data_IF_041917106996
#
_entry.id   IF_041917106996
#
_cell.length_a   1.000
_cell.length_b   1.000
_cell.length_c   1.000
_cell.angle_alpha   90.00
_cell.angle_beta   90.00
_cell.angle_gamma   90.00
#
_symmetry.space_group_name_H-M   'P 1'
#
loop_
_entity.id
_entity.type
_entity.pdbx_description
1 polymer ?
#
# COMPACT_ATOMS: atom_id res chain seq x y z
N UNK A 1 -14.45 -1.30 -25.50
CA UNK A 1 -14.86 -1.36 -24.41
C UNK A 1 -14.56 0.02 -23.83
N UNK A 2 -15.68 0.56 -23.35
CA UNK A 2 -15.43 2.00 -22.22
C UNK A 2 -14.66 2.31 -21.57
N UNK A 3 -13.74 3.52 -21.85
CA UNK A 3 -12.52 3.63 -21.01
C UNK A 3 -12.85 3.23 -19.22
N UNK A 4 -11.84 2.53 -18.55
CA UNK A 4 -12.31 2.53 -17.05
C UNK A 4 -12.21 4.07 -16.33
N UNK A 5 -12.92 4.16 -15.36
CA UNK A 5 -13.18 4.80 -14.15
C UNK A 5 -12.57 5.00 -13.06
N UNK A 6 -12.02 5.93 -12.31
CA UNK A 6 -11.62 5.89 -11.42
C UNK A 6 -12.35 6.66 -10.31
N UNK A 7 -12.51 6.05 -9.12
CA UNK A 7 -13.24 6.86 -7.84
C UNK A 7 -12.31 7.15 -6.86
N UNK A 8 -12.52 8.34 -6.38
CA UNK A 8 -11.10 8.42 -5.00
C UNK A 8 -11.99 8.05 -3.65
N UNK A 9 -11.40 6.90 -3.14
CA UNK A 9 -11.86 6.35 -2.27
C UNK A 9 -11.07 6.54 -0.88
N UNK A 10 -10.00 6.92 0.01
CA UNK A 10 -9.39 7.64 0.60
C UNK A 10 -7.94 7.78 0.43
N UNK A 11 -7.28 8.77 1.32
CA UNK A 11 -6.00 8.83 1.39
C UNK A 11 -5.24 8.59 2.79
N UNK A 12 -4.42 7.78 2.37
CA UNK A 12 -3.47 7.67 3.86
C UNK A 12 -2.10 7.92 4.18
N UNK A 13 -1.94 8.27 5.41
CA UNK A 13 -0.34 8.60 5.64
C UNK A 13 0.30 7.65 6.61
N UNK A 14 1.04 6.78 5.98
CA UNK A 14 1.57 5.31 6.57
C UNK A 14 3.08 6.40 7.32
N UNK A 15 3.26 6.17 8.91
CA UNK A 15 4.15 6.28 9.59
C UNK A 15 5.01 4.91 9.27
N UNK A 16 6.22 5.39 8.22
CA UNK A 16 8.06 4.16 7.95
C UNK A 16 8.34 5.01 9.22
N UNK A 17 9.25 3.75 9.61
CA UNK A 17 10.71 3.76 9.91
C UNK A 17 11.87 3.93 9.30
N UNK A 18 12.84 4.16 9.76
CA UNK A 18 13.84 3.91 8.46
C UNK A 18 14.59 2.52 8.22
N UNK A 19 14.68 2.22 6.77
CA UNK A 19 15.16 0.71 6.16
C UNK A 19 15.93 0.16 7.32
N UNK A 20 15.32 -0.72 8.00
CA UNK A 20 16.48 -1.91 8.49
C UNK A 20 17.33 -2.60 7.50
N UNK A 21 17.23 -2.59 6.79
CA UNK A 21 18.41 -3.18 5.43
C UNK A 21 17.86 -2.66 4.37
N UNK A 22 19.07 -2.42 3.76
CA UNK A 22 19.44 -2.45 1.95
C UNK A 22 20.06 -3.02 1.37
N UNK A 23 19.76 -4.24 0.69
CA UNK A 23 21.18 -5.30 0.10
C UNK A 23 20.79 -5.66 -1.04
N UNK A 24 21.99 -5.49 -1.82
CA UNK A 24 22.08 -6.19 -3.45
C UNK A 24 21.77 -8.08 -3.52
N UNK A 25 20.42 -8.27 -3.92
CA UNK A 25 20.29 -9.57 -4.03
C UNK A 25 20.30 -9.85 -5.41
N UNK A 26 19.56 -11.02 -6.19
CA UNK A 26 19.15 -11.64 -7.21
C UNK A 26 18.50 -10.64 -8.30
N UNK A 27 17.66 -9.76 -7.75
CA UNK A 27 16.95 -9.26 -8.64
C UNK A 27 17.27 -7.73 -8.30
N UNK A 28 17.52 -6.64 -7.86
CA UNK A 28 18.00 -5.85 -7.43
C UNK A 28 18.25 -5.40 -6.00
N UNK A 29 18.71 -4.16 -5.51
CA UNK A 29 18.71 -4.14 -4.29
C UNK A 29 17.10 -3.89 -3.21
N UNK A 30 17.23 -5.15 -2.47
CA UNK A 30 15.97 -5.20 -1.89
C UNK A 30 16.40 -4.55 -0.33
N UNK A 31 15.15 -3.79 0.03
CA UNK A 31 14.88 -2.58 1.22
C UNK A 31 13.83 -2.94 2.28
N UNK A 32 13.98 -2.77 3.43
CA UNK A 32 12.80 -3.14 3.75
C UNK A 32 12.56 -2.08 4.85
N UNK A 33 11.60 -1.63 4.96
CA UNK A 33 10.90 -0.07 5.52
C UNK A 33 9.69 -0.75 6.25
N UNK A 34 9.60 -0.60 7.56
CA UNK A 34 8.53 -1.11 8.52
C UNK A 34 7.67 -0.03 8.47
N UNK A 35 6.43 -0.70 8.38
CA UNK A 35 5.31 -0.10 8.91
C UNK A 35 4.79 0.25 9.62
N UNK A 36 4.44 1.29 10.88
CA UNK A 36 4.32 1.57 12.15
C UNK A 36 3.44 2.39 12.73
N UNK A 37 2.91 2.44 12.16
CA UNK A 37 1.29 4.01 12.02
C UNK A 37 0.51 4.02 11.20
N UNK A 38 -0.42 5.07 11.68
CA UNK A 38 -0.48 6.22 10.84
C UNK A 38 -2.14 6.25 10.93
N UNK A 39 -2.80 6.84 9.95
CA UNK A 39 -3.80 6.92 9.59
C UNK A 39 -4.48 7.02 8.18
N UNK A 40 -6.00 6.92 8.00
CA UNK A 40 -6.31 7.48 6.82
C UNK A 40 -7.97 7.99 6.82
N UNK A 41 -8.21 8.53 5.72
CA UNK A 41 -9.43 9.41 5.67
C UNK A 41 -9.98 9.55 3.81
N UNK A 42 -11.37 9.33 4.49
CA UNK A 42 -12.29 8.99 2.59
C UNK A 42 -13.28 9.32 3.17
N UNK A 43 -14.43 9.70 2.09
CA UNK A 43 -15.71 9.69 2.08
C UNK A 43 -16.04 8.63 3.17
N UNK A 44 -15.84 7.28 2.84
CA UNK A 44 -16.62 5.90 2.94
C UNK A 44 -15.60 4.81 3.85
N UNK A 45 -14.79 5.44 4.00
CA UNK A 45 -13.20 4.61 4.88
C UNK A 45 -12.51 5.33 5.66
N UNK A 46 -12.34 5.29 6.91
CA UNK A 46 -11.42 6.17 7.91
C UNK A 46 -11.07 5.67 8.93
N UNK A 47 -10.13 6.27 9.59
CA UNK A 47 -9.57 5.02 10.26
C UNK A 47 -7.58 5.13 10.25
N UNK A 48 -7.55 4.04 11.39
CA UNK A 48 -5.90 4.15 11.52
C UNK A 48 -5.14 2.52 11.05
N UNK A 49 -4.00 3.22 10.73
CA UNK A 49 -2.71 2.14 10.07
C UNK A 49 -2.01 1.40 11.58
N UNK A 50 -2.61 -0.15 11.17
CA UNK A 50 -1.54 -0.95 12.63
C UNK A 50 -0.61 -1.06 12.10
N UNK A 51 0.42 -1.26 13.50
CA UNK A 51 1.79 -1.14 13.68
C UNK A 51 2.19 -2.26 13.24
N UNK A 52 2.07 -3.03 12.15
CA UNK A 52 2.38 -3.93 11.61
C UNK A 52 2.25 -3.98 9.84
N UNK A 53 3.12 -5.01 9.11
CA UNK A 53 3.70 -4.99 8.17
C UNK A 53 5.22 -4.04 7.51
N UNK A 54 5.41 -4.35 6.32
CA UNK A 54 6.52 -3.05 6.05
C UNK A 54 6.01 -2.82 4.26
N UNK A 55 7.18 -2.11 3.96
CA UNK A 55 7.67 -2.01 2.67
C UNK A 55 8.82 -2.71 2.18
N UNK A 56 8.72 -4.56 1.60
CA UNK A 56 9.99 -4.81 0.97
C UNK A 56 10.23 -4.76 -0.25
N UNK A 57 10.65 -3.08 -0.56
CA UNK A 57 10.97 -2.91 -2.01
C UNK A 57 11.77 -2.84 -2.79
N UNK A 58 12.03 -3.05 -4.04
CA UNK A 58 13.01 -3.51 -4.58
C UNK A 58 13.39 -2.44 -5.58
N UNK A 59 14.73 -2.15 -5.62
CA UNK A 59 15.33 -0.83 -6.47
C UNK A 59 16.17 -1.85 -7.28
N UNK A 60 15.90 -1.35 -9.48
CA UNK A 60 16.71 -1.76 -10.12
C UNK A 60 18.12 -0.77 -9.90
N UNK A 61 19.31 -1.76 -10.01
CA UNK A 61 20.51 -0.67 -10.09
C UNK A 61 21.12 -0.73 -11.52
N UNK A 62 20.18 -0.73 -12.35
CA UNK A 62 20.58 0.02 -13.83
C UNK A 62 20.34 1.21 -14.21
N UNK A 63 18.62 1.24 -13.87
CA UNK A 63 17.70 2.60 -13.90
C UNK A 63 17.26 3.51 -12.84
N UNK A 64 17.62 2.82 -11.08
CA UNK A 64 17.29 3.36 -10.01
C UNK A 64 15.88 3.58 -10.07
N UNK A 65 15.27 2.77 -10.34
CA UNK A 65 13.30 3.05 -10.13
C UNK A 65 13.44 1.67 -9.11
N UNK A 66 12.99 2.23 -7.59
CA UNK A 66 12.24 1.60 -6.82
C UNK A 66 10.86 1.24 -7.31
N UNK A 67 10.62 -0.23 -6.91
CA UNK A 67 9.12 -0.78 -6.77
C UNK A 67 8.91 -1.44 -5.25
N UNK A 68 7.85 -0.61 -5.03
CA UNK A 68 7.12 -1.11 -3.68
C UNK A 68 6.22 -2.50 -3.31
N UNK A 69 6.71 -2.85 -2.46
CA UNK A 69 5.72 -4.23 -2.28
C UNK A 69 5.75 -4.40 -0.92
N UNK A 70 4.18 -4.22 -0.45
CA UNK A 70 3.91 -3.66 0.80
C UNK A 70 2.87 -5.00 1.63
N UNK A 71 3.13 -5.10 2.80
CA UNK A 71 1.66 -5.70 3.54
C UNK A 71 1.76 -5.32 4.69
N UNK A 72 0.40 -4.82 5.13
CA UNK A 72 -0.03 -4.18 6.07
C UNK A 72 -1.75 -4.34 6.32
N UNK A 73 -1.74 -3.87 7.71
CA UNK A 73 -2.97 -3.67 8.08
C UNK A 73 -3.93 -2.01 8.44
N UNK A 74 -4.60 -1.99 8.21
CA UNK A 74 -5.72 -1.16 8.38
C UNK A 74 -6.93 -1.44 9.34
N UNK A 75 -7.34 -0.38 10.26
CA UNK A 75 -8.48 -0.70 11.51
C UNK A 75 -9.32 0.31 11.36
N UNK A 76 -10.44 0.43 10.58
CA UNK A 76 -11.54 1.62 10.50
C UNK A 76 -12.08 1.87 12.00
N UNK A 77 -12.53 3.27 12.00
CA UNK A 77 -13.45 3.62 13.11
C UNK A 77 -14.68 3.14 13.90
N UNK A 78 -14.80 1.90 12.74
CA UNK A 78 -15.83 1.31 13.36
C UNK A 78 -15.46 -0.36 13.75
N UNK A 79 -13.86 -0.41 13.68
CA UNK A 79 -13.81 -1.59 14.00
C UNK A 79 -13.29 -2.72 12.98
N UNK A 80 -13.56 -2.39 11.66
CA UNK A 80 -12.92 -3.68 10.46
C UNK A 80 -12.03 -3.81 10.62
N UNK A 81 -10.89 -5.20 9.88
CA UNK A 81 -9.72 -4.95 10.08
C UNK A 81 -9.72 -5.34 8.70
N UNK A 82 -9.07 -4.37 7.94
CA UNK A 82 -8.53 -4.73 6.70
C UNK A 82 -7.02 -5.11 6.49
N UNK A 83 -6.85 -6.02 5.33
CA UNK A 83 -5.60 -6.52 4.91
C UNK A 83 -5.12 -5.84 3.58
N UNK A 84 -4.19 -5.64 3.52
CA UNK A 84 -3.93 -4.91 2.34
C UNK A 84 -2.54 -5.40 1.80
N UNK A 85 -2.50 -5.43 0.60
CA UNK A 85 -0.88 -5.43 -0.51
C UNK A 85 -1.32 -4.31 -1.35
N UNK A 86 0.25 -3.59 -1.22
CA UNK A 86 0.26 -2.89 -2.36
C UNK A 86 1.82 -2.69 -3.21
N UNK A 87 1.46 -3.06 -4.82
CA UNK A 87 2.90 -3.06 -5.49
C UNK A 87 2.90 -2.22 -6.40
N UNK A 88 4.12 -1.45 -7.14
CA UNK A 88 4.29 -0.28 -7.56
C UNK A 88 5.32 -0.03 -7.99
N UNK A 89 5.81 0.24 -9.14
CA UNK A 89 7.15 1.51 -9.24
C UNK A 89 7.07 3.11 -9.18
N UNK A 90 8.16 3.52 -8.96
CA UNK A 90 8.32 5.05 -8.90
C UNK A 90 7.95 5.51 -10.34
N UNK A 91 7.73 6.70 -10.31
CA UNK A 91 7.44 7.12 -11.63
C UNK A 91 8.60 8.20 -11.62
N UNK A 92 8.47 8.98 -13.13
CA UNK A 92 9.64 9.82 -13.12
C UNK A 92 9.76 11.07 -12.31
N UNK A 93 8.17 11.35 -11.97
CA UNK A 93 8.23 12.90 -10.76
C UNK A 93 8.45 12.08 -9.58
N UNK A 94 8.57 10.99 -9.27
CA UNK A 94 9.68 10.69 -7.96
C UNK A 94 8.61 9.76 -7.24
N UNK A 95 7.46 10.02 -7.17
CA UNK A 95 6.08 9.42 -6.99
C UNK A 95 6.10 7.81 -7.10
N UNK A 96 5.08 6.85 -6.35
CA UNK A 96 4.63 5.73 -6.43
C UNK A 96 3.30 5.72 -7.24
N UNK A 97 3.25 4.94 -7.98
CA UNK A 97 2.02 3.95 -8.99
C UNK A 97 1.69 2.89 -8.43
N UNK A 98 0.50 2.77 -6.95
CA UNK A 98 0.63 1.33 -6.31
C UNK A 98 -0.71 0.98 -6.73
N UNK A 99 -1.35 -0.49 -7.15
CA UNK A 99 -1.82 -1.07 -7.07
C UNK A 99 -2.08 -1.26 -5.55
N UNK A 100 -3.28 -1.73 -5.39
CA UNK A 100 -4.24 -1.87 -3.92
C UNK A 100 -4.47 -3.11 -4.17
N UNK A 101 -4.17 -4.55 -3.15
CA UNK A 101 -5.41 -5.44 -2.87
C UNK A 101 -5.77 -5.38 -1.56
N UNK A 102 -6.65 -5.04 -1.56
CA UNK A 102 -7.99 -5.10 0.08
C UNK A 102 -8.32 -6.27 0.35
N UNK A 103 -8.46 -6.87 1.62
CA UNK A 103 -8.90 -8.57 2.21
C UNK A 103 -9.36 -8.05 3.78
N UNK A 104 -10.77 -8.44 3.54
CA UNK A 104 -11.52 -8.49 4.96
C UNK A 104 -12.74 -9.65 4.86
N UNK A 105 -12.75 -9.49 6.12
CA UNK A 105 -14.31 -10.73 6.05
C UNK A 105 -15.57 -9.65 7.04
N UNK A 106 -15.18 -8.48 7.12
CA UNK A 106 -16.07 -7.68 7.16
C UNK A 106 -17.11 -7.42 6.64
N UNK A 107 -18.64 -7.23 6.76
CA UNK A 107 -19.81 -7.76 6.40
C UNK A 107 -19.54 -6.09 5.55
N UNK A 108 -19.24 -4.85 6.39
CA UNK A 108 -19.57 -3.56 5.77
C UNK A 108 -18.80 -3.24 4.59
N UNK A 109 -17.33 -4.11 5.05
CA UNK A 109 -16.44 -3.74 3.66
C UNK A 109 -16.02 -4.84 2.95
N UNK A 110 -17.27 -5.60 3.14
CA UNK A 110 -16.79 -6.84 2.04
C UNK A 110 -16.96 -6.67 0.54
N UNK A 111 -17.25 -5.58 0.09
CA UNK A 111 -17.17 -4.74 -1.44
C UNK A 111 -15.67 -4.74 -1.82
N UNK A 112 -14.98 -4.22 -0.59
CA UNK A 112 -13.50 -3.97 -1.02
C UNK A 112 -12.83 -4.82 -1.89
N UNK A 113 -13.42 -6.09 -1.70
CA UNK A 113 -12.76 -7.67 -1.68
C UNK A 113 -12.86 -7.47 -3.29
N UNK A 114 -13.49 -6.91 -3.96
CA UNK A 114 -13.77 -6.99 -5.55
C UNK A 114 -13.88 -5.73 -6.19
N UNK A 115 -13.17 -4.63 -5.52
CA UNK A 115 -12.73 -2.93 -6.51
C UNK A 115 -11.74 -3.28 -6.92
N UNK A 116 -11.75 -3.57 -8.44
CA UNK A 116 -11.09 -3.32 -9.37
C UNK A 116 -11.22 -1.97 -9.97
N UNK A 117 -10.74 -1.13 -10.69
CA UNK A 117 -10.76 -0.15 -11.82
C UNK A 117 -12.25 0.40 -12.07
N UNK A 118 -13.31 0.86 -12.10
CA UNK A 118 -15.04 1.02 -12.47
C UNK A 118 -14.65 0.99 -13.99
#
# INVERSE_FOLDING_TARGET
>A
PTAPGLVFLYTAYAVCNNAIYATQGPRGIRTAIPIVGGNFTGPRLAGKVLPTGSDWGLTDPQTGIFSADTRYNLQTDDGANLFLQTSGPSTASGSLHLRVVIETGDKAYYWLNNIVGK
#
